data_IF_436400503750
#
_entry.id   IF_436400503750
#
_cell.length_a   1.000
_cell.length_b   1.000
_cell.length_c   1.000
_cell.angle_alpha   90.00
_cell.angle_beta   90.00
_cell.angle_gamma   90.00
#
_symmetry.space_group_name_H-M   'P 1'
#
loop_
_entity.id
_entity.type
_entity.pdbx_description
1 polymer ?
#
# COMPACT_ATOMS: atom_id res chain seq x y z
N UNK A 1 -14.94 11.02 -2.29
CA UNK A 1 -13.45 10.05 -2.84
C UNK A 1 -14.42 8.75 -3.51
N UNK A 2 -12.99 9.04 -5.15
CA UNK A 2 -13.72 7.99 -5.93
C UNK A 2 -13.49 6.58 -5.44
N UNK A 3 -13.85 5.87 -6.55
CA UNK A 3 -13.53 4.42 -6.48
C UNK A 3 -11.67 4.06 -6.79
N UNK A 4 -11.26 5.38 -7.54
CA UNK A 4 -10.29 5.14 -7.85
C UNK A 4 -8.98 5.30 -7.03
N UNK A 5 -9.84 6.77 -6.28
CA UNK A 5 -8.75 7.20 -5.07
C UNK A 5 -8.42 5.84 -3.85
N UNK A 6 -9.84 5.35 -3.65
CA UNK A 6 -9.88 4.36 -2.87
C UNK A 6 -8.78 3.07 -3.30
N UNK A 7 -8.72 2.78 -4.47
CA UNK A 7 -8.11 1.60 -5.02
C UNK A 7 -6.77 2.17 -4.89
N UNK A 8 -6.33 3.54 -5.18
CA UNK A 8 -5.04 4.16 -4.93
C UNK A 8 -4.21 3.97 -4.10
N UNK A 9 -5.20 4.44 -2.70
CA UNK A 9 -4.66 4.09 -1.51
C UNK A 9 -4.23 3.08 -0.89
N UNK A 10 -5.40 1.98 -1.56
CA UNK A 10 -4.92 0.57 -1.20
C UNK A 10 -3.11 0.21 -1.76
N UNK A 11 -3.27 0.72 -3.13
CA UNK A 11 -2.24 0.45 -3.45
C UNK A 11 -0.92 1.11 -3.16
N UNK A 12 -1.03 2.55 -2.32
CA UNK A 12 0.16 3.22 -1.83
C UNK A 12 0.50 2.38 -0.68
N UNK A 13 -0.87 1.88 0.07
CA UNK A 13 -0.45 1.19 1.45
C UNK A 13 0.26 -0.04 1.17
N UNK A 14 0.03 -1.07 0.21
CA UNK A 14 0.62 -2.16 -0.24
C UNK A 14 2.32 -1.68 -0.13
N UNK A 15 2.71 -0.55 -1.49
CA UNK A 15 3.96 -0.30 -1.63
C UNK A 15 4.38 0.39 0.02
N UNK A 16 4.06 0.83 0.61
CA UNK A 16 4.36 1.25 2.35
C UNK A 16 4.60 -0.09 3.10
N UNK A 17 4.08 -0.86 3.16
CA UNK A 17 4.15 -2.43 3.93
C UNK A 17 5.19 -2.97 3.20
N UNK A 18 5.38 -3.27 1.56
CA UNK A 18 6.00 -3.74 1.45
C UNK A 18 7.54 -2.85 1.60
N UNK A 19 7.47 -1.84 1.58
CA UNK A 19 8.70 -1.49 1.65
C UNK A 19 9.54 -1.33 3.12
N UNK A 20 8.52 -1.23 3.92
CA UNK A 20 8.73 -1.60 5.61
C UNK A 20 9.34 -2.95 5.68
N UNK A 21 9.13 -3.94 4.69
CA UNK A 21 9.65 -5.57 5.05
C UNK A 21 11.10 -5.47 4.28
N UNK A 22 11.27 -4.43 3.27
CA UNK A 22 12.91 -4.40 2.84
C UNK A 22 12.74 -5.42 1.39
N UNK A 23 11.45 -5.24 0.54
CA UNK A 23 11.07 -5.87 -0.92
C UNK A 23 11.70 -4.86 -1.58
N UNK A 24 13.01 -5.07 -2.25
CA UNK A 24 13.23 -4.48 -3.55
C UNK A 24 12.24 -4.56 -4.49
N UNK A 25 11.95 -3.71 -5.13
CA UNK A 25 11.69 -2.75 -6.29
C UNK A 25 10.13 -2.68 -6.95
N UNK A 26 9.58 -3.96 -6.24
CA UNK A 26 8.17 -4.14 -6.07
C UNK A 26 6.95 -2.61 -5.40
N UNK A 27 7.68 -1.97 -4.15
CA UNK A 27 6.80 -0.89 -4.21
C UNK A 27 6.73 0.28 -4.83
N UNK A 28 7.87 0.17 -5.81
CA UNK A 28 8.09 1.31 -6.40
C UNK A 28 7.15 1.36 -7.72
N UNK A 29 6.75 0.08 -7.94
CA UNK A 29 5.76 -0.32 -9.43
C UNK A 29 4.25 -0.10 -8.84
N UNK A 30 3.77 -0.66 -7.46
CA UNK A 30 2.19 -0.20 -6.82
C UNK A 30 2.51 1.34 -6.58
N UNK A 31 3.13 2.12 -6.48
CA UNK A 31 3.24 3.52 -6.34
C UNK A 31 3.11 4.21 -7.19
N UNK A 32 3.61 3.34 -8.54
CA UNK A 32 3.55 3.93 -9.88
C UNK A 32 2.37 3.95 -10.32
N UNK A 33 1.43 2.47 -10.02
CA UNK A 33 0.32 1.94 -10.50
C UNK A 33 -0.73 3.19 -9.46
N UNK A 34 -0.61 3.54 -8.34
CA UNK A 34 -1.72 3.69 -7.63
C UNK A 34 -1.63 5.39 -8.46
N UNK A 35 -0.65 6.17 -8.49
CA UNK A 35 -1.05 7.77 -9.54
C UNK A 35 -1.68 7.07 -10.57
N UNK A 36 -1.57 6.64 -11.41
CA UNK A 36 -2.53 6.04 -12.91
C UNK A 36 -3.39 5.65 -12.83
N UNK A 37 -3.83 5.11 -11.95
CA UNK A 37 -4.94 4.22 -10.97
C UNK A 37 -6.18 6.07 -10.80
N UNK A 38 -5.55 6.58 -9.74
CA UNK A 38 -5.90 8.01 -9.26
C UNK A 38 -6.13 8.80 -10.61
N UNK A 39 -5.88 9.14 -11.46
CA UNK A 39 -5.53 10.17 -12.45
C UNK A 39 -6.29 9.46 -13.65
N UNK A 40 -6.52 8.18 -13.19
CA UNK A 40 -7.38 7.41 -14.87
C UNK A 40 -9.03 8.02 -15.08
N UNK A 41 -8.96 8.69 -16.21
CA UNK A 41 -10.20 8.96 -16.61
C UNK A 41 -11.66 8.60 -16.59
N UNK A 42 -11.61 7.19 -16.52
CA UNK A 42 -12.70 6.04 -16.63
C UNK A 42 -12.60 5.72 -14.92
N UNK A 43 -13.72 5.15 -14.62
CA UNK A 43 -13.92 4.55 -12.81
C UNK A 43 -13.11 3.09 -13.66
N UNK A 44 -12.20 2.92 -12.47
CA UNK A 44 -11.38 1.64 -12.22
C UNK A 44 -12.63 0.77 -12.17
N UNK A 45 -13.89 0.68 -11.54
CA UNK A 45 -15.13 -0.55 -11.75
C UNK A 45 -15.38 -0.86 -13.25
N UNK A 46 -15.61 -0.07 -13.52
CA UNK A 46 -15.86 -0.16 -15.10
C UNK A 46 -14.70 -1.17 -15.88
N UNK A 47 -13.72 -0.82 -15.46
CA UNK A 47 -12.78 -1.14 -16.13
C UNK A 47 -12.35 -3.22 -15.58
N UNK A 48 -12.52 -3.00 -14.77
CA UNK A 48 -12.92 -4.47 -13.60
C UNK A 48 -13.66 -5.58 -13.97
N UNK A 49 -15.16 -4.42 -14.30
CA UNK A 49 -16.32 -5.41 -14.85
C UNK A 49 -15.53 -6.13 -16.10
N UNK A 50 -15.37 -5.80 -17.04
CA UNK A 50 -14.33 -5.68 -18.71
C UNK A 50 -13.26 -7.02 -18.51
N UNK A 51 -12.84 -7.40 -17.03
CA UNK A 51 -11.70 -7.95 -16.85
C UNK A 51 -10.30 -7.42 -17.05
N UNK A 52 -9.24 -8.03 -16.33
CA UNK A 52 -7.99 -7.93 -15.90
C UNK A 52 -7.29 -7.63 -17.17
N UNK A 53 -7.75 -7.75 -18.61
CA UNK A 53 -7.17 -6.97 -19.29
C UNK A 53 -7.65 -5.55 -19.74
N UNK A 54 -8.76 -5.11 -19.48
CA UNK A 54 -8.72 -3.88 -19.52
C UNK A 54 -8.72 -3.18 -18.32
N UNK A 55 -8.10 -3.49 -17.30
CA UNK A 55 -7.11 -2.93 -16.50
C UNK A 55 -5.73 -2.75 -16.65
N UNK A 56 -5.33 -3.75 -17.34
CA UNK A 56 -3.88 -3.53 -17.39
C UNK A 56 -3.62 -2.46 -18.47
N UNK A 57 -4.80 -2.32 -19.34
CA UNK A 57 -4.48 -0.71 -20.13
C UNK A 57 -4.29 0.64 -19.38
N UNK A 58 -4.62 0.96 -18.06
CA UNK A 58 -3.96 1.78 -17.13
C UNK A 58 -2.46 1.59 -17.03
N UNK A 59 -1.84 2.74 -17.10
CA UNK A 59 -0.50 3.10 -17.30
C UNK A 59 0.06 2.02 -16.18
N UNK A 60 1.18 1.24 -15.93
CA UNK A 60 2.25 0.74 -15.07
C UNK A 60 0.97 -0.12 -13.85
N UNK A 61 0.23 -0.34 -14.50
CA UNK A 61 -0.72 -1.32 -13.99
C UNK A 61 -0.56 -2.86 -15.19
N UNK A 62 0.66 -3.76 -14.20
CA UNK A 62 0.91 -4.90 -14.93
C UNK A 62 -0.46 -5.98 -14.41
N UNK A 63 0.11 -7.60 -15.00
CA UNK A 63 -0.77 -8.54 -14.45
C UNK A 63 -1.02 -8.41 -12.86
N UNK A 64 -0.11 -8.51 -11.81
CA UNK A 64 -0.25 -8.36 -10.81
C UNK A 64 -1.32 -7.76 -9.64
N UNK A 65 -0.90 -6.28 -10.50
CA UNK A 65 -1.88 -5.39 -9.92
C UNK A 65 -3.23 -5.41 -10.50
N UNK A 66 -3.45 -5.66 -11.96
CA UNK A 66 -4.65 -5.55 -12.67
C UNK A 66 -5.43 -7.45 -12.03
N UNK A 67 -4.92 -8.06 -11.34
CA UNK A 67 -5.78 -8.96 -10.50
C UNK A 67 -6.01 -8.97 -9.07
N UNK A 68 -5.22 -7.75 -8.70
CA UNK A 68 -5.15 -7.02 -6.96
C UNK A 68 -6.73 -6.44 -7.32
N UNK A 69 -6.84 -5.55 -8.17
CA UNK A 69 -7.58 -4.46 -8.58
C UNK A 69 -8.98 -5.54 -8.76
N UNK A 70 -9.00 -6.22 -9.45
CA UNK A 70 -10.14 -7.26 -9.66
C UNK A 70 -11.21 -8.24 -8.79
N UNK A 71 -9.90 -8.10 -7.58
CA UNK A 71 -10.39 -9.10 -6.39
C UNK A 71 -11.44 -8.10 -5.74
N UNK A 72 -9.87 -6.70 -5.72
CA UNK A 72 -10.94 -5.56 -4.31
C UNK A 72 -12.09 -5.11 -5.27
N UNK A 73 -12.42 -4.98 -6.10
CA UNK A 73 -14.18 -4.42 -6.61
C UNK A 73 -14.75 -5.46 -6.44
N UNK A 74 -14.24 -6.81 -6.81
CA UNK A 74 -15.37 -8.22 -6.87
C UNK A 74 -15.78 -8.49 -5.17
N UNK A 75 -14.52 -8.40 -4.70
CA UNK A 75 -14.56 -9.17 -2.96
C UNK A 75 -14.76 -8.24 -1.61
N UNK A 76 -14.39 -6.72 -1.96
CA UNK A 76 -13.76 -5.54 -1.14
C UNK A 76 -12.81 -5.88 -0.26
N UNK A 77 -11.67 -7.01 -0.92
CA UNK A 77 -10.41 -7.15 0.01
C UNK A 77 -9.50 -7.45 -1.16
N UNK A 78 -8.29 -7.48 -0.56
CA UNK A 78 -7.14 -7.89 -1.43
C UNK A 78 -6.41 -8.90 -0.30
N UNK A 79 -6.66 -9.98 -0.65
CA UNK A 79 -5.84 -10.63 0.60
C UNK A 79 -4.57 -10.98 0.86
N UNK A 80 -3.37 -10.80 -0.19
CA UNK A 80 -1.89 -9.88 0.56
C UNK A 80 -1.94 -9.32 0.79
N UNK A 81 -2.84 -8.18 0.86
CA UNK A 81 -2.95 -6.24 1.79
C UNK A 81 -3.25 -7.06 3.09
N UNK A 82 -3.64 -8.00 3.26
CA UNK A 82 -4.42 -8.10 4.74
C UNK A 82 -3.50 -9.43 5.28
N UNK A 83 -2.60 -10.28 4.45
CA UNK A 83 -1.49 -10.57 4.90
C UNK A 83 -0.29 -9.74 5.38
N UNK A 84 -0.02 -8.86 4.67
CA UNK A 84 0.90 -8.05 4.63
C UNK A 84 0.52 -7.06 6.11
N UNK A 85 -0.50 -6.43 6.69
CA UNK A 85 -0.93 -5.86 7.73
C UNK A 85 -0.90 -7.02 9.18
N UNK A 86 -1.52 -8.14 8.85
CA UNK A 86 -0.99 -8.89 9.54
C UNK A 86 0.52 -9.24 9.89
N UNK A 87 1.22 -9.65 9.02
CA UNK A 87 3.01 -9.32 9.43
C UNK A 87 3.34 -8.15 9.73
N UNK A 88 2.49 -7.02 9.60
CA UNK A 88 3.06 -5.80 10.20
C UNK A 88 2.36 -5.33 10.59
N UNK A 89 1.22 -5.38 11.99
CA UNK A 89 0.52 -4.52 12.78
C UNK A 89 0.89 -3.46 13.27
N UNK A 90 1.03 -2.21 12.34
CA UNK A 90 1.43 -0.53 12.90
C UNK A 90 0.59 0.56 12.18
N UNK A 91 1.06 1.09 12.58
CA UNK A 91 0.08 2.56 12.51
C UNK A 91 1.04 3.71 11.53
N UNK A 92 1.08 2.72 10.26
CA UNK A 92 2.05 3.28 8.98
C UNK A 92 1.54 4.83 8.90
N UNK A 93 0.60 5.31 8.85
CA UNK A 93 0.05 6.74 8.79
C UNK A 93 0.77 7.39 9.67
N UNK A 94 0.68 7.02 11.10
CA UNK A 94 1.06 7.77 12.05
C UNK A 94 2.35 7.80 12.38
N UNK A 95 2.92 6.62 12.23
CA UNK A 95 4.49 6.67 12.05
C UNK A 95 5.26 7.51 11.31
N UNK A 96 4.75 7.41 9.82
CA UNK A 96 5.30 8.32 8.66
C UNK A 96 4.81 9.94 8.50
N UNK A 97 4.45 10.27 9.48
CA UNK A 97 4.33 11.46 9.83
C UNK A 97 4.97 12.24 10.79
N UNK A 98 6.13 11.73 10.89
CA UNK A 98 7.02 12.16 11.57
C UNK A 98 8.34 12.77 10.54
N UNK A 99 8.76 13.55 10.45
CA UNK A 99 9.99 14.14 9.46
C UNK A 99 10.88 12.87 9.45
N UNK A 100 11.82 12.37 8.43
CA UNK A 100 12.57 11.25 8.47
C UNK A 100 11.86 10.01 8.62
N UNK A 101 10.76 9.72 9.16
CA UNK A 101 10.18 8.45 9.19
C UNK A 101 9.65 7.90 8.25
N UNK A 102 10.31 6.89 6.89
CA UNK A 102 9.65 6.67 6.04
C UNK A 102 8.91 5.05 5.97
N UNK A 103 8.54 4.72 5.59
CA UNK A 103 8.05 2.67 5.76
C UNK A 103 9.48 1.95 5.95
N UNK A 104 10.24 2.31 4.99
CA UNK A 104 11.75 1.49 5.70
C UNK A 104 12.08 1.68 7.19
N UNK A 105 12.05 2.76 7.60
CA UNK A 105 12.53 2.99 9.08
C UNK A 105 11.58 2.55 9.66
N UNK A 106 9.67 2.59 9.74
CA UNK A 106 9.05 1.93 10.20
C UNK A 106 9.18 0.70 10.21
N UNK A 107 9.56 -0.60 9.09
CA UNK A 107 9.97 -1.52 9.28
C UNK A 107 10.95 -2.30 10.44
N UNK A 108 12.22 -1.41 9.93
CA UNK A 108 13.38 -1.77 11.01
C UNK A 108 13.06 -0.94 12.48
N UNK A 109 12.15 -0.46 13.00
CA UNK A 109 11.80 0.00 14.18
C UNK A 109 11.30 -1.32 14.89
N UNK A 110 9.45 -1.72 14.00
CA UNK A 110 9.49 -2.53 15.01
C UNK A 110 9.89 -3.93 14.64
N UNK A 111 11.12 -4.43 13.77
CA UNK A 111 11.89 -5.32 13.73
C UNK A 111 12.63 -5.22 15.24
N UNK A 112 13.00 -3.96 15.47
CA UNK A 112 14.13 -4.34 16.39
C UNK A 112 13.64 -3.40 17.77
N UNK A 113 12.61 -2.80 17.80
CA UNK A 113 11.99 -2.08 19.21
C UNK A 113 10.76 -2.51 19.48
N UNK A 114 10.08 -3.22 18.57
CA UNK A 114 8.72 -3.60 18.69
C UNK A 114 7.63 -2.65 18.42
N UNK A 115 8.12 -1.29 17.91
CA UNK A 115 7.30 0.03 17.91
C UNK A 115 6.53 -0.06 16.62
N UNK A 116 4.94 0.29 17.34
CA UNK A 116 4.00 -0.05 16.35
C UNK A 116 3.24 0.87 15.88
N UNK A 117 3.29 2.02 17.23
CA UNK A 117 2.74 2.98 17.22
C UNK A 117 3.26 4.88 17.46
N UNK A 118 2.80 5.85 17.15
CA UNK A 118 3.34 6.93 17.75
C UNK A 118 3.95 6.81 19.20
N UNK A 119 3.17 6.42 20.74
CA UNK A 119 3.49 6.53 21.68
C UNK A 119 4.62 5.51 21.69
N UNK A 120 4.62 4.32 21.36
CA UNK A 120 6.17 3.12 21.53
C UNK A 120 6.94 4.31 20.57
N UNK A 121 6.79 4.94 19.89
CA UNK A 121 8.14 5.70 19.44
C UNK A 121 8.80 6.63 20.10
N UNK A 122 7.79 7.15 20.86
CA UNK A 122 8.16 8.45 21.73
C UNK A 122 9.00 7.98 23.07
N UNK A 123 8.37 6.79 23.26
CA UNK A 123 8.85 5.48 24.39
C UNK A 123 10.46 5.15 24.05
N UNK A 124 10.39 4.88 22.87
CA UNK A 124 11.77 4.46 22.10
C UNK A 124 13.18 5.86 21.93
N UNK A 125 12.25 6.56 21.63
CA UNK A 125 13.44 8.06 21.51
C UNK A 125 14.15 8.65 22.93
N UNK A 126 13.00 8.37 23.89
CA UNK A 126 13.59 8.93 25.43
C UNK A 126 14.38 8.09 25.84
N UNK A 127 14.50 6.60 25.40
CA UNK A 127 15.09 5.64 26.04
C UNK A 127 16.68 5.03 25.72
N UNK A 128 17.17 6.00 24.65
CA UNK A 128 18.27 5.82 24.10
C UNK A 128 18.76 7.46 23.77
#
# INVERSE_FOLDING_TARGET
MSRNDEIASLLEEFADLLEAKDVAYKPSSYRRAAENVREHPTPVEELAEAGEDAVQKIDRVGDAIAAKIVEYVETGRIEELEDLREDLPVDMAGLTSVEGVGPKTVGKLYEALGVSDLDDLEAAARDG
#
